data_IF_974460326357
#
_entry.id   IF_974460326357
#
_cell.length_a   1.000
_cell.length_b   1.000
_cell.length_c   1.000
_cell.angle_alpha   90.00
_cell.angle_beta   90.00
_cell.angle_gamma   90.00
#
_symmetry.space_group_name_H-M   'P 1'
#
loop_
_entity.id
_entity.type
_entity.pdbx_description
1 polymer ?
#
# COMPACT_ATOMS: atom_id res chain seq x y z
N UNK A 1 16.60 -16.87 4.37
CA UNK A 1 15.87 -18.38 4.59
C UNK A 1 14.93 -18.31 3.26
N UNK A 2 15.00 -19.51 2.71
CA UNK A 2 14.46 -19.60 1.30
C UNK A 2 12.95 -19.63 1.63
N UNK A 3 12.35 -19.60 2.52
CA UNK A 3 10.99 -19.48 2.89
C UNK A 3 10.19 -18.42 2.43
N UNK A 4 11.15 -17.10 3.10
CA UNK A 4 10.82 -16.08 2.51
C UNK A 4 10.16 -15.32 1.21
N UNK A 5 11.20 -15.97 0.18
CA UNK A 5 10.80 -15.78 -1.48
C UNK A 5 9.38 -15.94 -1.82
N UNK A 6 8.72 -17.81 -1.03
CA UNK A 6 7.82 -18.02 -1.27
C UNK A 6 6.86 -17.56 -0.32
N UNK A 7 6.71 -17.04 0.48
CA UNK A 7 5.80 -16.62 1.34
C UNK A 7 5.72 -15.06 0.96
N UNK A 8 6.62 -14.33 -0.20
CA UNK A 8 6.00 -13.35 -0.93
C UNK A 8 5.84 -13.33 -2.16
N UNK A 9 5.92 -14.44 -3.06
CA UNK A 9 5.08 -14.67 -3.86
C UNK A 9 3.77 -15.21 -3.71
N UNK A 10 3.37 -15.96 -2.73
CA UNK A 10 2.26 -16.64 -2.33
C UNK A 10 1.66 -15.52 -1.08
N UNK A 11 1.95 -14.13 -0.70
CA UNK A 11 1.51 -13.00 -0.07
C UNK A 11 0.01 -13.10 -0.58
N UNK A 12 -1.04 -12.74 0.50
CA UNK A 12 -1.13 -12.69 1.44
C UNK A 12 -2.34 -14.42 2.11
N UNK A 13 -1.24 -15.26 1.03
CA UNK A 13 -2.21 -16.25 1.30
C UNK A 13 -1.41 -17.53 2.36
N UNK A 14 -0.55 -17.32 2.26
CA UNK A 14 0.94 -17.90 3.07
C UNK A 14 1.17 -16.73 4.69
N UNK A 15 0.44 -15.86 4.80
CA UNK A 15 0.47 -14.75 5.70
C UNK A 15 -0.89 -15.66 6.65
N UNK A 16 -2.22 -16.23 5.78
CA UNK A 16 -3.07 -16.33 6.80
C UNK A 16 -2.99 -17.61 6.90
N UNK A 17 -2.23 -18.62 6.39
CA UNK A 17 -2.00 -19.94 6.70
C UNK A 17 -1.26 -19.76 7.99
N UNK A 18 -0.17 -18.78 8.04
CA UNK A 18 0.69 -18.92 9.03
C UNK A 18 0.24 -18.51 10.56
N UNK A 19 -0.83 -17.89 10.07
CA UNK A 19 -1.77 -17.04 11.69
C UNK A 19 -1.18 -15.82 11.69
N UNK A 20 -0.07 -15.30 10.83
CA UNK A 20 0.15 -14.16 12.10
C UNK A 20 0.12 -13.14 10.77
N UNK A 21 0.21 -11.64 10.91
CA UNK A 21 0.07 -10.43 9.71
C UNK A 21 1.38 -10.20 9.22
N UNK A 22 1.52 -9.99 8.27
CA UNK A 22 2.35 -9.08 7.36
C UNK A 22 2.37 -7.67 7.98
N UNK A 23 3.98 -6.85 8.53
CA UNK A 23 3.45 -5.78 8.64
C UNK A 23 5.08 -4.99 8.17
N UNK A 24 5.00 -3.32 7.64
CA UNK A 24 5.93 -3.05 6.84
C UNK A 24 6.17 -1.34 7.69
N UNK A 25 6.76 -1.08 7.88
CA UNK A 25 7.68 0.34 9.27
C UNK A 25 7.97 1.20 8.20
N UNK A 26 7.80 1.89 7.88
CA UNK A 26 8.58 3.21 7.62
C UNK A 26 7.94 4.65 7.73
N UNK A 27 8.90 5.88 7.18
CA UNK A 27 8.47 6.99 7.52
C UNK A 27 7.82 7.93 6.06
N UNK A 28 6.62 8.73 6.22
CA UNK A 28 6.10 8.98 5.27
C UNK A 28 6.59 9.85 4.58
N UNK A 29 6.78 9.75 3.08
CA UNK A 29 7.76 11.23 2.25
C UNK A 29 6.78 11.64 1.35
N UNK A 30 7.74 12.49 0.69
CA UNK A 30 6.86 13.14 -0.87
C UNK A 30 6.83 12.15 -1.47
N UNK A 31 5.39 11.93 -2.57
CA UNK A 31 5.64 10.94 -4.02
C UNK A 31 4.29 11.73 -4.88
N UNK A 32 3.82 10.95 -4.94
CA UNK A 32 2.81 11.51 -6.47
C UNK A 32 1.66 11.76 -5.71
N UNK A 33 1.01 13.19 -6.04
CA UNK A 33 -0.16 13.60 -5.11
C UNK A 33 -1.49 13.36 -6.26
N UNK A 34 -1.46 13.06 -7.20
CA UNK A 34 -2.64 12.61 -7.88
C UNK A 34 -3.86 12.41 -7.35
N UNK A 35 -4.06 10.86 -6.67
CA UNK A 35 -5.19 10.12 -5.31
C UNK A 35 -5.41 11.88 -4.84
N UNK A 36 -4.59 12.89 -4.33
CA UNK A 36 -5.67 13.92 -3.48
C UNK A 36 -6.03 14.96 -4.61
N UNK A 37 -5.80 15.03 -5.60
CA UNK A 37 -6.80 15.89 -6.57
C UNK A 37 -8.34 15.03 -6.85
N UNK A 38 -7.91 13.81 -7.02
CA UNK A 38 -9.33 12.74 -7.53
C UNK A 38 -10.10 12.54 -5.65
N UNK A 39 -9.37 12.96 -4.71
CA UNK A 39 -10.21 12.28 -3.05
C UNK A 39 -9.27 11.25 -2.85
N UNK A 40 -8.68 11.02 -3.51
CA UNK A 40 -7.70 9.61 -2.55
C UNK A 40 -6.25 9.69 -2.25
N UNK A 41 -5.99 11.04 -1.16
CA UNK A 41 -4.76 11.37 -0.91
C UNK A 41 -3.69 10.09 -0.46
N UNK A 42 -2.46 9.44 -0.78
CA UNK A 42 -1.77 8.67 -0.14
C UNK A 42 -0.51 9.22 0.21
N UNK A 43 -0.10 8.36 1.28
CA UNK A 43 0.99 8.43 1.87
C UNK A 43 1.87 7.82 1.12
N UNK A 44 3.15 8.10 1.11
CA UNK A 44 4.39 7.15 0.00
C UNK A 44 5.20 6.49 1.49
N UNK A 45 5.71 5.43 1.62
CA UNK A 45 6.46 5.19 2.56
C UNK A 45 8.02 4.94 2.23
N UNK A 46 8.91 5.43 2.64
CA UNK A 46 10.60 4.71 2.45
C UNK A 46 10.94 4.05 4.01
N UNK A 47 10.78 2.74 3.65
CA UNK A 47 11.11 1.64 4.11
C UNK A 47 12.15 2.11 5.52
N UNK A 48 12.20 1.84 6.88
CA UNK A 48 13.24 1.67 7.71
C UNK A 48 14.06 0.89 7.48
N UNK A 49 14.00 -0.21 7.07
CA UNK A 49 14.56 -1.28 6.52
C UNK A 49 14.15 -2.11 4.56
N UNK A 50 16.13 -1.25 4.25
CA UNK A 50 15.47 -0.73 2.66
C UNK A 50 15.67 -2.45 1.79
N UNK A 51 16.32 -3.45 3.03
CA UNK A 51 16.02 -4.70 2.05
C UNK A 51 15.01 -5.57 2.60
N UNK A 52 13.75 -4.93 3.17
CA UNK A 52 12.52 -5.80 3.70
C UNK A 52 11.93 -6.28 2.12
N UNK A 53 11.61 -7.68 2.40
CA UNK A 53 10.73 -7.77 1.20
C UNK A 53 9.53 -7.35 0.96
N UNK A 54 8.92 -7.17 0.11
CA UNK A 54 7.61 -6.64 -0.18
C UNK A 54 7.02 -7.32 -0.72
N UNK A 55 5.39 -7.43 -0.49
CA UNK A 55 4.47 -8.10 -0.98
C UNK A 55 4.40 -7.92 -2.71
N UNK A 56 3.82 -8.90 -3.39
CA UNK A 56 4.04 -8.73 -5.24
C UNK A 56 3.20 -7.22 -5.05
N UNK A 57 3.27 -6.93 -6.33
CA UNK A 57 2.52 -5.99 -7.17
C UNK A 57 1.45 -6.00 -6.91
N UNK A 58 0.26 -4.86 -6.36
CA UNK A 58 -0.69 -5.07 -6.29
C UNK A 58 -1.57 -4.19 -5.50
N UNK A 59 -2.95 -4.12 -5.53
CA UNK A 59 -3.60 -3.02 -4.12
C UNK A 59 -4.23 -4.14 -2.64
N UNK A 60 -3.96 -3.67 -1.66
CA UNK A 60 -4.17 -4.57 -0.92
C UNK A 60 -5.05 -3.88 0.43
N UNK A 61 -6.00 -4.78 1.06
CA UNK A 61 -6.73 -4.41 2.43
C UNK A 61 -5.52 -4.11 3.38
N UNK A 62 -5.45 -3.14 4.22
CA UNK A 62 -4.85 -3.24 5.16
C UNK A 62 -4.69 -1.84 6.47
N UNK A 63 -3.89 -2.10 7.66
CA UNK A 63 -3.91 -1.70 8.58
C UNK A 63 -3.44 -0.48 8.92
N UNK A 64 -3.57 0.38 8.85
CA UNK A 64 -2.65 2.19 9.14
C UNK A 64 -2.50 2.20 10.53
N UNK A 65 -1.09 2.38 11.09
CA UNK A 65 -0.87 3.06 12.45
C UNK A 65 0.24 3.95 12.08
N UNK A 66 -0.80 5.54 12.77
CA UNK A 66 -0.03 6.38 12.76
C UNK A 66 -0.66 7.19 14.13
N UNK A 67 -0.01 8.30 14.17
CA UNK A 67 -0.27 9.10 15.37
C UNK A 67 -1.02 8.34 16.99
N UNK A 68 -0.59 7.31 17.29
CA UNK A 68 -1.14 6.69 17.99
C UNK A 68 -2.47 5.69 17.77
N UNK A 69 -2.92 5.44 16.62
CA UNK A 69 -4.38 5.37 16.20
C UNK A 69 -3.70 4.14 15.13
N UNK A 70 -4.95 3.36 15.37
CA UNK A 70 -4.82 2.68 14.11
C UNK A 70 -6.31 2.97 12.84
N UNK A 71 -6.00 2.64 11.69
CA UNK A 71 -7.54 3.18 10.56
C UNK A 71 -7.16 2.01 9.58
N UNK A 72 -8.54 2.00 8.65
CA UNK A 72 -8.55 1.10 8.02
C UNK A 72 -7.81 1.73 6.41
N UNK A 73 -7.19 1.30 5.35
CA UNK A 73 -6.88 1.48 4.26
C UNK A 73 -6.77 0.83 3.05
N UNK A 74 -6.07 1.06 2.05
CA UNK A 74 -5.70 0.70 1.04
C UNK A 74 -3.96 0.99 0.74
N UNK A 75 -3.49 -0.07 -0.01
CA UNK A 75 -2.37 0.11 -0.06
C UNK A 75 -1.77 -0.20 -1.34
N UNK A 76 -1.40 -0.03 -2.11
CA UNK A 76 -0.45 0.06 -3.85
C UNK A 76 0.69 -0.33 -3.17
N UNK A 77 1.09 -1.42 -3.95
CA UNK A 77 2.40 -1.35 -4.10
C UNK A 77 2.83 -2.03 -5.89
N UNK A 78 3.29 -0.67 -6.26
CA UNK A 78 3.31 -0.38 -7.78
C UNK A 78 5.10 -0.23 -7.93
N UNK A 79 4.99 -0.07 -9.07
CA UNK A 79 6.69 0.38 -9.71
C UNK A 79 6.52 1.89 -10.25
N UNK A 80 7.20 2.59 -9.95
CA UNK A 80 7.71 3.86 -10.59
C UNK A 80 8.32 3.54 -11.58
N UNK A 81 8.35 4.07 -12.82
CA UNK A 81 9.84 4.30 -13.70
C UNK A 81 10.98 4.83 -13.17
N UNK A 82 11.96 4.70 -13.79
CA UNK A 82 13.57 5.49 -13.07
C UNK A 82 13.86 6.04 -14.42
N UNK A 83 14.99 6.87 -14.25
CA UNK A 83 15.74 6.96 -15.78
C UNK A 83 17.32 5.82 -15.52
N UNK A 84 16.96 5.59 -14.53
CA UNK A 84 18.61 4.71 -14.40
C UNK A 84 18.43 3.58 -14.10
N UNK A 85 17.08 2.84 -13.84
CA UNK A 85 17.23 1.80 -13.36
C UNK A 85 16.37 0.65 -13.80
N UNK A 86 15.37 1.38 -14.65
CA UNK A 86 14.23 0.57 -15.19
C UNK A 86 12.96 0.61 -14.24
N UNK A 87 13.22 0.70 -12.95
CA UNK A 87 12.00 1.10 -12.21
C UNK A 87 12.04 0.83 -10.63
N UNK A 88 11.40 1.36 -10.13
CA UNK A 88 11.61 1.39 -8.37
C UNK A 88 10.48 1.29 -7.69
N UNK A 89 10.00 0.29 -6.67
CA UNK A 89 8.89 -0.38 -6.13
C UNK A 89 8.78 0.87 -5.24
N UNK A 90 7.41 1.05 -5.29
CA UNK A 90 6.51 2.12 -4.38
C UNK A 90 5.37 1.46 -3.53
N UNK A 91 5.57 1.76 -2.40
CA UNK A 91 4.23 1.83 -1.50
C UNK A 91 4.10 2.91 -1.34
N UNK A 92 1.99 2.96 -1.49
CA UNK A 92 1.63 3.87 -1.24
C UNK A 92 0.30 3.58 -0.95
N UNK A 93 0.01 4.53 0.66
CA UNK A 93 -0.98 4.04 1.38
C UNK A 93 -2.26 4.84 1.57
N UNK A 94 -3.39 4.74 0.81
CA UNK A 94 -4.70 5.63 1.27
C UNK A 94 -4.96 5.11 2.38
N UNK A 95 -5.13 6.52 3.67
CA UNK A 95 -6.21 5.71 4.78
C UNK A 95 -7.07 6.70 5.01
N UNK A 96 -8.73 5.57 5.24
CA UNK A 96 -9.57 6.06 5.01
C UNK A 96 -9.97 6.77 6.43
N UNK A 97 -10.98 7.90 6.49
CA UNK A 97 -11.68 8.98 7.03
C UNK A 97 -10.27 9.15 7.66
N UNK A 98 -9.34 9.79 6.93
CA UNK A 98 -8.20 10.06 8.10
C UNK A 98 -7.54 11.58 6.68
N UNK A 99 -7.67 12.55 7.85
CA UNK A 99 -7.18 14.28 6.85
C UNK A 99 -6.16 14.79 7.45
N UNK A 100 -4.99 14.07 8.27
CA UNK A 100 -3.95 14.69 8.98
C UNK A 100 -2.82 14.75 7.84
N UNK A 101 -1.51 15.57 8.42
CA UNK A 101 -0.35 15.71 7.28
C UNK A 101 0.21 14.77 8.25
N UNK A 102 0.66 13.69 7.72
CA UNK A 102 1.62 12.77 8.71
C UNK A 102 3.09 12.72 8.15
N UNK A 103 3.38 13.82 7.13
CA UNK A 103 4.60 14.05 6.04
C UNK A 103 5.89 13.81 7.53
N UNK A 104 7.01 13.13 7.34
CA UNK A 104 7.86 13.11 7.88
C UNK A 104 7.42 11.77 8.91
N UNK A 105 6.42 11.69 9.41
CA UNK A 105 5.95 11.05 10.37
C UNK A 105 6.10 9.72 10.03
N UNK A 106 6.10 8.38 11.19
CA UNK A 106 5.94 7.46 10.74
C UNK A 106 5.14 6.62 11.18
N UNK A 107 4.85 5.79 9.71
CA UNK A 107 3.51 4.83 9.62
C UNK A 107 3.85 3.02 9.32
N UNK A 108 3.06 2.80 10.31
CA UNK A 108 2.90 0.97 10.08
C UNK A 108 2.04 0.61 9.41
N UNK A 109 1.90 -0.29 8.71
CA UNK A 109 0.88 -1.08 7.69
C UNK A 109 1.21 -2.19 7.62
N UNK A 110 -0.17 -3.06 8.01
CA UNK A 110 -0.61 -4.32 8.30
C UNK A 110 -1.50 -4.79 7.02
N UNK A 111 -0.85 -5.62 6.61
CA UNK A 111 -1.32 -6.44 5.26
C UNK A 111 -2.33 -7.21 5.54
N UNK A 112 -3.90 -6.91 5.23
CA UNK A 112 -4.46 -8.72 5.41
C UNK A 112 -4.45 -9.28 4.27
N UNK A 113 -5.26 -8.62 3.15
CA UNK A 113 -5.23 -9.67 2.07
C UNK A 113 -5.29 -9.10 0.67
N UNK A 114 -4.78 -9.16 -0.19
CA UNK A 114 -4.79 -8.52 -1.89
C UNK A 114 -6.11 -8.33 -2.50
N UNK A 115 -6.74 -7.24 -2.93
CA UNK A 115 -7.86 -6.78 -3.36
C UNK A 115 -7.95 -7.13 -4.91
N UNK A 116 -6.29 -6.95 -5.63
CA UNK A 116 -6.49 -6.46 -6.99
C UNK A 116 -5.39 -6.55 -7.36
N UNK A 117 -5.03 -7.07 -8.10
CA UNK A 117 -3.37 -6.69 -9.34
C UNK A 117 -3.36 -5.39 -9.63
N UNK A 118 -1.83 -4.93 -10.11
CA UNK A 118 -2.48 -3.26 -10.33
C UNK A 118 -2.38 -3.56 -11.33
N UNK A 119 -3.11 -1.81 -12.45
CA UNK A 119 -3.49 -2.10 -13.42
C UNK A 119 -3.29 -0.35 -14.06
N UNK A 120 -3.70 -0.03 -15.29
CA UNK A 120 -3.58 1.47 -15.66
C UNK A 120 -4.65 1.47 -16.38
N UNK A 121 -4.54 3.09 -15.87
CA UNK A 121 -6.10 3.68 -16.25
C UNK A 121 -6.35 4.24 -17.59
N UNK A 122 -6.94 4.11 -18.17
CA UNK A 122 -6.95 5.24 -19.46
C UNK A 122 -7.33 6.53 -19.03
N UNK A 123 -8.26 6.83 -18.10
CA UNK A 123 -8.72 8.23 -17.81
C UNK A 123 -8.86 8.08 -16.16
N UNK A 124 -8.88 9.61 -15.47
CA UNK A 124 -8.69 10.29 -14.04
C UNK A 124 -9.91 9.72 -13.33
N UNK A 125 -10.95 9.63 -14.28
CA UNK A 125 -12.02 8.87 -14.11
C UNK A 125 -12.55 7.59 -13.94
N UNK A 126 -11.65 7.16 -14.81
CA UNK A 126 -11.68 5.24 -14.70
C UNK A 126 -10.62 4.96 -13.37
N UNK A 127 -9.82 5.77 -13.07
CA UNK A 127 -8.86 5.15 -11.74
C UNK A 127 -9.65 6.03 -10.94
N UNK A 128 -10.60 6.96 -10.44
CA UNK A 128 -11.46 7.42 -9.23
C UNK A 128 -12.35 6.31 -9.08
N UNK A 129 -13.13 5.50 -10.46
CA UNK A 129 -14.12 4.63 -10.26
C UNK A 129 -13.98 3.36 -9.37
N UNK A 130 -12.24 3.01 -10.11
CA UNK A 130 -11.79 1.74 -8.94
C UNK A 130 -11.29 1.91 -8.20
N UNK A 131 -10.91 3.11 -7.62
CA UNK A 131 -10.42 3.35 -6.07
C UNK A 131 -11.58 3.60 -5.32
N UNK A 132 -12.59 4.21 -5.74
CA UNK A 132 -13.86 3.86 -5.03
C UNK A 132 -14.37 2.74 -5.00
N UNK A 133 -14.39 1.54 -5.91
CA UNK A 133 -14.63 0.04 -5.72
C UNK A 133 -13.69 -0.29 -4.41
N UNK A 134 -12.62 -0.06 -4.83
CA UNK A 134 -11.89 -0.78 -3.51
C UNK A 134 -11.73 -0.32 -2.06
N UNK A 135 -12.16 0.79 -2.16
CA UNK A 135 -12.32 1.00 -0.97
C UNK A 135 -13.55 0.59 -0.61
N UNK A 136 -14.48 0.52 -1.34
CA UNK A 136 -15.97 0.04 -0.91
C UNK A 136 -15.82 -1.19 -0.24
N UNK A 137 -15.22 -2.29 -1.30
CA UNK A 137 -15.11 -3.61 -1.17
C UNK A 137 -14.29 -3.45 0.60
N UNK A 138 -13.25 -3.11 1.13
CA UNK A 138 -12.34 -2.70 1.88
C UNK A 138 -12.92 -2.88 3.05
N UNK A 139 -13.59 -1.52 3.26
CA UNK A 139 -14.99 -1.18 4.35
C UNK A 139 -15.83 -2.39 4.28
N UNK A 140 -16.59 -3.52 3.33
CA UNK A 140 -17.57 -4.10 3.50
C UNK A 140 -16.86 -5.42 4.28
N UNK A 141 -15.90 -5.24 4.66
CA UNK A 141 -14.71 -6.75 5.43
C UNK A 141 -15.34 -6.67 6.45
#
# INVERSE_FOLDING_TARGET
MTMSHQIFANFPTTAAMLGYEYSLLGVVVAGNRLGRTIGFPTANIQLYEPLKLLPGNGVYSVDAETLGCKFKGMCNIGVRPTVRSGGQRTIETNIFDFDEDIYGLDLKVTFHHKIRDERRFDSIDALRSQLAADKACILAE
#
